data_IF_090660981241
#
_entry.id   IF_090660981241
#
_cell.length_a   1.000
_cell.length_b   1.000
_cell.length_c   1.000
_cell.angle_alpha   90.00
_cell.angle_beta   90.00
_cell.angle_gamma   90.00
#
_symmetry.space_group_name_H-M   'P 1'
#
loop_
_entity.id
_entity.type
_entity.pdbx_description
1 polymer ?
#
# COMPACT_ATOMS: atom_id res chain seq x y z
N UNK A 1 -30.10 2.77 -2.95
CA UNK A 1 -28.37 1.86 -2.66
C UNK A 1 -27.70 3.13 -3.16
N UNK A 2 -26.69 3.40 -2.36
CA UNK A 2 -25.59 4.61 -2.75
C UNK A 2 -24.29 3.42 -3.10
N UNK A 3 -24.07 3.99 -4.48
CA UNK A 3 -22.34 3.60 -4.28
C UNK A 3 -21.25 4.27 -4.42
N UNK A 4 -20.39 4.54 -3.03
CA UNK A 4 -19.50 5.11 -2.95
C UNK A 4 -18.44 4.44 -3.19
N UNK A 5 -17.27 5.28 -4.25
CA UNK A 5 -15.83 5.21 -4.92
C UNK A 5 -14.94 5.58 -3.92
N UNK A 6 -14.37 5.14 -2.99
CA UNK A 6 -12.95 5.80 -2.23
C UNK A 6 -11.76 5.68 -3.03
N UNK A 7 -10.74 6.17 -2.66
CA UNK A 7 -9.45 6.54 -2.86
C UNK A 7 -9.49 7.53 -4.29
N UNK A 8 -10.44 8.36 -4.67
CA UNK A 8 -10.13 9.16 -6.07
C UNK A 8 -9.18 9.61 -6.37
N UNK A 9 -8.57 10.35 -5.03
CA UNK A 9 -6.94 11.09 -5.35
C UNK A 9 -6.21 10.21 -6.14
N UNK A 10 -6.60 9.33 -7.05
CA UNK A 10 -5.60 8.38 -8.41
C UNK A 10 -6.08 8.77 -9.34
N UNK A 11 -7.04 9.88 -9.20
CA UNK A 11 -7.29 10.22 -10.68
C UNK A 11 -6.39 11.30 -11.62
N UNK A 12 -5.23 12.16 -10.41
CA UNK A 12 -3.92 12.30 -11.29
C UNK A 12 -2.84 11.26 -11.20
N UNK A 13 -3.09 10.05 -10.66
CA UNK A 13 -1.83 8.93 -11.20
C UNK A 13 -2.54 8.37 -12.45
N UNK A 14 -3.64 8.08 -13.10
CA UNK A 14 -3.87 7.17 -14.05
C UNK A 14 -4.22 8.31 -15.26
N UNK A 15 -4.25 7.53 -16.40
CA UNK A 15 -4.80 8.66 -17.87
C UNK A 15 -5.71 8.93 -17.59
N UNK A 16 -6.53 9.89 -17.93
CA UNK A 16 -7.34 10.70 -17.78
C UNK A 16 -8.51 9.77 -18.78
N UNK A 17 -8.46 9.32 -20.14
CA UNK A 17 -8.79 8.20 -21.00
C UNK A 17 -9.41 7.16 -20.03
N UNK A 18 -8.87 6.74 -19.09
CA UNK A 18 -8.99 5.07 -18.46
C UNK A 18 -9.86 5.99 -16.90
N UNK A 19 -9.65 6.82 -16.93
CA UNK A 19 -10.80 7.31 -15.26
C UNK A 19 -12.02 7.85 -16.68
N UNK A 20 -12.43 8.56 -17.20
CA UNK A 20 -13.26 8.59 -17.97
C UNK A 20 -14.06 7.48 -18.43
N UNK A 21 -13.44 6.56 -18.70
CA UNK A 21 -13.92 4.80 -18.83
C UNK A 21 -14.28 4.69 -17.76
N UNK A 22 -13.70 4.51 -16.26
CA UNK A 22 -14.26 3.61 -15.25
C UNK A 22 -15.87 4.60 -14.51
N UNK A 23 -15.49 6.28 -14.35
CA UNK A 23 -16.38 6.89 -14.65
C UNK A 23 -18.23 6.56 -15.37
N UNK A 24 -17.40 6.34 -16.53
CA UNK A 24 -18.81 6.14 -17.78
C UNK A 24 -19.42 4.35 -17.03
N UNK A 25 -18.57 3.49 -17.03
CA UNK A 25 -19.00 2.39 -16.21
C UNK A 25 -19.71 2.33 -15.35
N UNK A 26 -18.70 3.01 -14.26
CA UNK A 26 -19.58 2.88 -12.79
C UNK A 26 -21.01 3.95 -12.64
N UNK A 27 -21.17 5.25 -13.71
CA UNK A 27 -22.31 5.67 -13.76
C UNK A 27 -23.59 4.88 -14.60
N UNK A 28 -23.04 3.60 -15.83
CA UNK A 28 -23.93 3.03 -16.29
C UNK A 28 -24.50 1.81 -15.39
N UNK A 29 -23.46 1.58 -14.33
CA UNK A 29 -24.05 0.48 -13.26
C UNK A 29 -24.90 1.43 -12.45
N UNK A 30 -24.35 2.52 -11.85
CA UNK A 30 -25.57 2.77 -11.00
C UNK A 30 -26.72 3.51 -11.80
N UNK A 31 -26.51 3.83 -12.84
CA UNK A 31 -28.11 4.15 -13.76
C UNK A 31 -28.98 2.14 -13.68
N UNK A 32 -28.74 1.47 -14.19
CA UNK A 32 -29.30 0.16 -13.58
C UNK A 32 -29.80 0.01 -12.61
N UNK A 33 -29.48 0.21 -11.59
CA UNK A 33 -30.06 0.30 -10.39
C UNK A 33 -30.46 1.50 -9.27
N UNK A 34 -30.88 2.25 -10.02
CA UNK A 34 -31.13 3.77 -10.01
C UNK A 34 -30.43 4.50 -8.50
N UNK A 35 -29.35 3.92 -7.94
CA UNK A 35 -28.43 4.03 -7.31
C UNK A 35 -27.76 5.45 -7.31
N UNK A 36 -27.02 6.03 -6.30
CA UNK A 36 -26.41 7.17 -6.14
C UNK A 36 -25.14 7.20 -6.57
N UNK A 37 -24.02 7.80 -7.20
CA UNK A 37 -23.05 7.38 -7.12
C UNK A 37 -21.82 8.83 -6.53
N UNK A 38 -20.94 8.46 -5.40
CA UNK A 38 -20.29 9.32 -4.56
C UNK A 38 -18.73 9.45 -4.48
N UNK A 39 -17.94 9.71 -5.35
CA UNK A 39 -16.49 9.89 -5.07
C UNK A 39 -15.64 10.55 -3.66
N UNK A 40 -15.05 10.04 -2.83
CA UNK A 40 -14.62 10.10 -1.93
C UNK A 40 -13.28 9.62 -1.79
N UNK A 41 -12.34 10.63 -1.17
CA UNK A 41 -10.76 10.84 -0.74
C UNK A 41 -10.54 11.50 0.77
N UNK A 42 -9.79 10.45 0.60
CA UNK A 42 -8.78 11.28 2.33
C UNK A 42 -8.42 12.75 2.30
N UNK A 43 -7.92 12.95 1.09
CA UNK A 43 -7.48 14.26 0.91
C UNK A 43 -8.24 15.21 0.78
N UNK A 44 -9.99 15.34 0.56
CA UNK A 44 -10.71 16.25 0.54
C UNK A 44 -12.30 15.80 1.29
N UNK A 45 -12.55 16.93 2.36
CA UNK A 45 -13.34 15.97 3.21
C UNK A 45 -15.15 16.88 3.03
N UNK A 46 -15.14 17.84 1.62
CA UNK A 46 -16.30 17.92 0.98
C UNK A 46 -17.08 17.34 0.60
N UNK A 47 -17.13 16.27 0.11
CA UNK A 47 -18.02 15.23 -0.41
C UNK A 47 -17.99 13.60 0.69
N UNK A 48 -17.20 13.92 1.51
CA UNK A 48 -17.77 13.15 2.71
C UNK A 48 -18.61 13.58 3.44
N UNK A 49 -18.61 15.23 3.35
CA UNK A 49 -20.16 15.47 4.43
C UNK A 49 -21.34 15.51 3.55
N UNK A 50 -21.15 15.99 2.06
CA UNK A 50 -21.97 15.49 1.50
C UNK A 50 -22.86 14.38 1.46
N UNK A 51 -21.82 13.28 1.59
CA UNK A 51 -22.36 12.13 1.30
C UNK A 51 -23.28 11.58 2.77
N UNK A 52 -22.60 12.01 3.88
CA UNK A 52 -23.44 11.95 5.43
C UNK A 52 -24.93 12.71 5.13
N UNK A 53 -25.00 13.82 4.74
CA UNK A 53 -25.85 14.83 4.37
C UNK A 53 -27.22 13.71 3.62
N UNK A 54 -26.42 13.26 2.40
CA UNK A 54 -27.52 12.48 1.62
C UNK A 54 -27.66 11.20 2.30
N UNK A 55 -27.19 10.90 2.92
CA UNK A 55 -27.79 9.23 3.76
C UNK A 55 -28.66 9.71 4.50
N UNK A 56 -28.50 11.42 5.42
CA UNK A 56 -29.93 11.17 6.10
C UNK A 56 -30.94 11.92 5.61
N UNK A 57 -30.77 12.21 4.39
CA UNK A 57 -31.80 12.65 3.49
C UNK A 57 -32.61 11.26 2.97
N UNK A 58 -31.80 10.22 2.39
CA UNK A 58 -32.16 8.87 2.18
C UNK A 58 -32.75 8.03 3.19
N UNK A 59 -32.14 8.81 4.44
CA UNK A 59 -32.95 7.61 5.48
C UNK A 59 -34.29 8.33 6.18
N UNK A 60 -34.14 9.49 6.08
CA UNK A 60 -35.42 10.54 6.76
C UNK A 60 -36.47 10.94 6.20
N UNK A 61 -35.94 11.15 4.68
CA UNK A 61 -36.37 11.79 4.14
C UNK A 61 -36.74 13.54 3.61
N UNK A 62 -35.59 13.86 4.43
CA UNK A 62 -35.74 15.31 4.54
C UNK A 62 -35.26 16.05 3.34
N UNK A 63 -35.98 17.29 3.01
CA UNK A 63 -35.36 17.37 1.84
C UNK A 63 -33.46 17.70 1.38
N UNK A 64 -33.49 17.37 0.26
CA UNK A 64 -32.29 18.00 -0.35
C UNK A 64 -32.06 18.46 -1.42
N UNK A 65 -31.40 19.38 -1.58
CA UNK A 65 -31.03 20.44 -2.49
C UNK A 65 -29.63 20.86 -2.85
N UNK A 66 -28.70 19.79 -2.73
CA UNK A 66 -27.45 19.84 -3.47
C UNK A 66 -27.82 18.93 -4.39
N UNK A 67 -27.31 20.13 -5.81
CA UNK A 67 -27.18 19.75 -7.58
C UNK A 67 -25.69 18.64 -7.73
N UNK A 68 -26.01 18.09 -8.45
CA UNK A 68 -24.99 17.13 -9.18
C UNK A 68 -23.80 17.68 -9.48
N UNK A 69 -22.36 17.11 -8.88
CA UNK A 69 -21.50 17.74 -9.36
C UNK A 69 -20.57 16.87 -10.14
N UNK A 70 -19.88 17.31 -11.34
CA UNK A 70 -19.08 16.64 -12.18
C UNK A 70 -17.75 16.89 -13.34
N UNK A 71 -17.94 18.37 -12.30
CA UNK A 71 -16.50 19.39 -13.30
C UNK A 71 -15.51 18.66 -12.54
N UNK A 72 -15.39 18.82 -11.21
CA UNK A 72 -14.32 18.32 -10.58
C UNK A 72 -14.29 16.51 -10.47
N UNK A 73 -13.21 15.68 -10.51
CA UNK A 73 -13.16 14.75 -11.12
C UNK A 73 -12.78 13.47 -9.45
N UNK A 74 -12.19 14.44 -8.04
CA UNK A 74 -12.20 13.93 -7.07
C UNK A 74 -13.17 14.17 -6.30
N UNK A 75 -14.33 15.09 -6.24
CA UNK A 75 -15.06 15.23 -6.10
C UNK A 75 -16.73 15.07 -6.50
N UNK A 76 -16.82 13.93 -7.74
CA UNK A 76 -17.94 13.63 -8.47
C UNK A 76 -18.70 13.38 -7.09
N UNK A 77 -20.16 13.84 -7.37
CA UNK A 77 -21.50 13.19 -7.31
C UNK A 77 -22.37 13.35 -7.90
N UNK A 78 -23.44 12.34 -7.88
CA UNK A 78 -24.48 12.08 -9.01
C UNK A 78 -25.37 11.57 -7.99
N UNK A 79 -26.81 12.14 -7.74
CA UNK A 79 -27.92 12.02 -6.92
C UNK A 79 -28.54 10.48 -8.12
N UNK A 80 -29.55 10.04 -6.94
CA UNK A 80 -30.25 9.03 -7.72
C UNK A 80 -31.29 9.66 -8.66
N UNK A 81 -31.77 9.38 -10.02
CA UNK A 81 -32.04 10.21 -11.27
C UNK A 81 -31.76 11.17 -11.25
N UNK A 82 -30.48 11.48 -11.66
CA UNK A 82 -30.26 12.74 -12.62
C UNK A 82 -29.36 12.23 -13.66
N UNK A 83 -28.74 10.74 -13.53
CA UNK A 83 -28.13 10.59 -14.84
C UNK A 83 -28.78 9.92 -15.66
N UNK A 84 -28.31 9.66 -16.86
CA UNK A 84 -29.17 8.93 -18.18
C UNK A 84 -29.01 8.70 -18.94
N UNK A 85 -28.95 7.67 -19.81
CA UNK A 85 -28.14 7.19 -21.16
C UNK A 85 -27.83 7.83 -22.03
N UNK A 86 -28.60 9.19 -22.42
CA UNK A 86 -27.73 10.06 -23.33
C UNK A 86 -26.94 10.88 -22.94
N UNK A 87 -26.66 11.18 -21.42
CA UNK A 87 -25.81 12.05 -21.00
C UNK A 87 -24.20 11.06 -20.65
N UNK A 88 -24.83 9.45 -20.90
CA UNK A 88 -23.44 8.87 -20.54
C UNK A 88 -22.87 8.70 -21.78
N UNK A 89 -23.99 8.69 -22.69
CA UNK A 89 -23.11 8.27 -23.92
C UNK A 89 -22.36 9.45 -24.75
N UNK A 90 -22.92 11.00 -24.28
CA UNK A 90 -22.20 11.94 -24.54
C UNK A 90 -20.67 12.02 -23.73
N UNK A 91 -20.74 11.58 -22.48
CA UNK A 91 -18.97 11.30 -22.24
C UNK A 91 -18.58 10.07 -22.91
N UNK A 92 -18.78 9.24 -23.07
CA UNK A 92 -18.17 7.59 -23.80
C UNK A 92 -18.08 8.16 -25.16
N UNK A 93 -18.57 9.22 -25.81
CA UNK A 93 -18.37 9.50 -27.10
C UNK A 93 -16.58 10.55 -27.22
N UNK A 94 -16.42 11.07 -25.73
CA UNK A 94 -15.07 11.47 -25.84
C UNK A 94 -14.18 10.90 -25.83
N UNK A 95 -14.34 9.59 -25.53
CA UNK A 95 -13.33 8.27 -25.55
C UNK A 95 -12.92 7.36 -26.61
N UNK A 96 -11.63 8.06 -27.02
CA UNK A 96 -11.24 7.80 -28.38
C UNK A 96 -11.11 5.69 -28.34
N UNK A 97 -10.76 5.38 -27.90
CA UNK A 97 -10.26 3.60 -27.44
C UNK A 97 -11.28 3.05 -26.84
N UNK A 98 -12.24 2.67 -27.83
CA UNK A 98 -13.25 1.66 -27.46
C UNK A 98 -12.44 0.33 -26.79
N UNK A 99 -12.14 0.13 -26.04
CA UNK A 99 -11.43 -1.02 -25.15
C UNK A 99 -12.47 -1.35 -24.28
N UNK A 100 -12.44 -3.29 -24.58
CA UNK A 100 -13.47 -3.82 -23.43
C UNK A 100 -12.66 -3.64 -21.72
N UNK A 101 -13.52 -3.09 -20.80
CA UNK A 101 -12.53 -3.33 -19.75
C UNK A 101 -12.11 -4.88 -19.73
N UNK A 102 -11.25 -4.96 -20.16
CA UNK A 102 -10.18 -6.65 -19.72
C UNK A 102 -10.69 -6.03 -18.46
N UNK A 103 -11.25 -7.29 -17.40
CA UNK A 103 -11.06 -6.80 -16.28
C UNK A 103 -9.77 -7.36 -15.86
N UNK A 104 -8.63 -6.31 -15.29
CA UNK A 104 -7.32 -6.19 -14.10
C UNK A 104 -7.91 -6.96 -13.29
N UNK A 105 -7.80 -8.63 -13.37
CA UNK A 105 -7.47 -9.05 -12.76
C UNK A 105 -5.83 -9.26 -13.21
N UNK A 106 -5.37 -7.89 -12.70
CA UNK A 106 -4.02 -8.33 -11.86
C UNK A 106 -3.71 -9.17 -11.35
N UNK A 107 -3.28 -10.42 -11.83
CA UNK A 107 -2.53 -11.11 -11.52
C UNK A 107 -1.61 -11.15 -10.29
N UNK A 108 -2.49 -11.08 -9.28
CA UNK A 108 -1.66 -10.69 -8.44
C UNK A 108 -0.33 -11.40 -8.11
N UNK A 109 0.83 -10.79 -8.20
CA UNK A 109 2.12 -10.82 -8.47
C UNK A 109 2.42 -11.59 -6.68
N UNK A 110 2.12 -12.35 -6.37
CA UNK A 110 2.41 -12.90 -4.81
C UNK A 110 3.74 -13.04 -5.72
N UNK A 111 4.64 -12.06 -5.53
CA UNK A 111 6.22 -12.67 -5.29
C UNK A 111 5.79 -14.02 -4.13
N UNK A 112 5.78 -15.36 -4.36
CA UNK A 112 5.62 -16.44 -3.52
C UNK A 112 7.19 -15.98 -2.21
N UNK A 113 6.08 -15.33 -1.19
CA UNK A 113 7.43 -15.58 0.16
C UNK A 113 7.72 -16.91 0.14
N UNK A 114 8.87 -17.25 0.31
CA UNK A 114 9.36 -18.59 -0.06
C UNK A 114 8.36 -19.06 1.20
N UNK A 115 7.95 -20.20 1.05
CA UNK A 115 6.74 -21.15 2.57
C UNK A 115 7.86 -21.45 2.70
N UNK A 116 8.22 -20.89 4.38
CA UNK A 116 9.27 -21.69 5.02
C UNK A 116 8.60 -22.77 5.82
N UNK A 117 8.88 -23.88 5.21
CA UNK A 117 8.56 -24.97 6.02
C UNK A 117 9.08 -24.76 7.21
N UNK A 118 8.37 -25.26 8.67
CA UNK A 118 8.92 -25.52 10.01
C UNK A 118 9.85 -26.56 9.40
N UNK A 119 10.73 -26.88 10.32
CA UNK A 119 11.17 -28.18 10.46
C UNK A 119 10.68 -28.77 11.70
N UNK A 120 10.50 -30.28 11.73
CA UNK A 120 9.66 -30.89 12.34
C UNK A 120 10.63 -31.14 13.53
N UNK A 121 9.92 -30.73 14.74
CA UNK A 121 10.54 -29.68 15.95
C UNK A 121 10.82 -31.54 16.46
N UNK A 122 10.56 -32.20 16.76
CA UNK A 122 10.88 -34.08 16.98
C UNK A 122 12.27 -34.64 15.94
N UNK A 123 12.15 -34.22 15.17
CA UNK A 123 13.94 -34.29 14.10
C UNK A 123 14.73 -33.48 14.85
N UNK A 124 14.47 -32.13 14.84
CA UNK A 124 15.49 -31.00 15.49
C UNK A 124 16.13 -31.56 16.91
N UNK A 125 14.80 -31.93 17.81
CA UNK A 125 15.05 -32.17 19.08
C UNK A 125 16.60 -33.58 19.36
N UNK A 126 15.96 -34.66 18.83
CA UNK A 126 16.87 -35.69 18.34
C UNK A 126 18.18 -35.39 17.92
N UNK A 127 18.49 -34.54 16.75
CA UNK A 127 19.90 -34.17 16.05
C UNK A 127 20.29 -33.48 17.23
N UNK A 128 19.84 -32.21 18.25
CA UNK A 128 20.49 -31.91 19.13
C UNK A 128 20.85 -32.67 20.53
N UNK A 129 19.99 -33.83 20.90
CA UNK A 129 20.76 -34.67 21.83
C UNK A 129 21.94 -35.28 21.36
N UNK A 130 21.48 -35.83 20.27
CA UNK A 130 22.80 -36.67 19.47
C UNK A 130 24.18 -36.06 19.35
N UNK A 131 24.06 -34.80 19.30
CA UNK A 131 25.06 -33.50 19.39
C UNK A 131 25.53 -33.54 20.74
N UNK A 132 24.62 -33.57 22.22
CA UNK A 132 24.77 -33.31 23.03
C UNK A 132 25.57 -34.75 23.69
N UNK A 133 25.27 -35.86 22.75
CA UNK A 133 25.51 -37.34 23.55
C UNK A 133 27.02 -37.24 23.00
N UNK A 134 27.46 -36.44 21.39
CA UNK A 134 28.81 -37.03 20.83
C UNK A 134 29.73 -36.07 21.64
N UNK A 135 29.78 -34.88 21.97
CA UNK A 135 30.29 -34.15 23.20
C UNK A 135 30.49 -35.20 24.26
N UNK A 136 29.66 -35.74 25.11
CA UNK A 136 29.99 -36.31 26.20
C UNK A 136 31.17 -37.71 25.56
N UNK A 137 31.26 -38.30 24.77
CA UNK A 137 31.84 -39.11 24.47
C UNK A 137 33.39 -38.69 23.69
N UNK A 138 34.01 -37.66 23.78
CA UNK A 138 35.00 -36.84 23.23
C UNK A 138 35.62 -36.30 24.62
N UNK A 139 35.03 -36.55 25.62
CA UNK A 139 35.62 -35.29 26.60
C UNK A 139 35.94 -36.63 28.57
N UNK A 140 36.09 -37.35 27.79
CA UNK A 140 36.50 -38.55 29.11
C UNK A 140 37.48 -37.74 30.39
N UNK A 141 36.99 -37.55 31.11
CA UNK A 141 38.20 -37.29 32.32
C UNK A 141 38.27 -35.58 32.49
N UNK A 142 37.69 -35.11 33.10
CA UNK A 142 38.19 -34.21 34.51
C UNK A 142 37.00 -33.94 35.64
N UNK A 143 37.60 -34.43 37.27
CA UNK A 143 36.79 -34.54 38.08
C UNK A 143 37.71 -33.41 38.58
N UNK A 144 36.67 -32.19 39.05
CA UNK A 144 37.09 -30.98 40.27
C UNK A 144 35.14 -30.44 40.71
N UNK A 145 35.11 -30.95 42.12
CA UNK A 145 34.61 -29.60 43.14
C UNK A 145 34.25 -28.45 42.78
N UNK A 146 33.26 -28.09 43.68
CA UNK A 146 33.56 -26.60 43.87
C UNK A 146 32.72 -25.36 43.07
N UNK A 147 32.50 -24.68 43.71
CA UNK A 147 31.41 -23.39 43.34
C UNK A 147 31.87 -22.75 42.02
N UNK A 148 31.04 -22.74 41.17
CA UNK A 148 30.81 -21.26 40.25
C UNK A 148 31.97 -20.69 39.37
N UNK A 149 31.49 -21.70 37.94
CA UNK A 149 31.53 -21.56 36.52
C UNK A 149 31.01 -20.72 35.19
N UNK A 150 30.74 -20.13 34.70
CA UNK A 150 30.09 -19.06 33.55
C UNK A 150 29.49 -19.86 32.88
N UNK A 151 28.39 -20.16 32.69
CA UNK A 151 27.36 -20.72 31.48
C UNK A 151 28.08 -20.16 29.85
N UNK A 152 29.25 -20.44 29.53
CA UNK A 152 29.32 -19.67 28.31
C UNK A 152 29.83 -20.45 27.44
N UNK A 153 30.64 -21.90 27.99
CA UNK A 153 30.69 -23.08 27.39
C UNK A 153 29.86 -24.15 27.44
N UNK A 154 28.39 -23.91 27.71
CA UNK A 154 27.55 -25.09 27.76
C UNK A 154 27.41 -25.33 26.06
N UNK A 155 27.00 -26.31 25.66
CA UNK A 155 26.51 -26.85 24.42
C UNK A 155 25.25 -25.95 24.01
N UNK A 156 24.41 -25.49 24.58
CA UNK A 156 23.62 -24.73 24.58
C UNK A 156 23.74 -23.30 24.47
N UNK A 157 24.71 -22.64 24.87
CA UNK A 157 25.00 -21.35 24.80
C UNK A 157 26.05 -21.20 23.34
N UNK A 158 26.89 -22.29 23.04
CA UNK A 158 27.37 -22.62 21.63
C UNK A 158 26.37 -22.17 20.76
N UNK A 159 25.23 -23.18 20.98
CA UNK A 159 24.33 -22.98 19.89
C UNK A 159 23.62 -21.66 19.85
N UNK A 160 22.80 -21.27 20.73
CA UNK A 160 22.44 -19.71 20.81
C UNK A 160 23.33 -18.83 20.50
N UNK A 161 24.53 -18.75 20.57
CA UNK A 161 25.46 -18.05 19.80
C UNK A 161 25.49 -18.08 18.34
N UNK A 162 25.26 -19.33 17.79
CA UNK A 162 25.72 -19.55 16.37
C UNK A 162 24.01 -19.01 15.54
N UNK A 163 23.46 -19.51 16.35
CA UNK A 163 21.41 -18.45 16.06
C UNK A 163 21.58 -17.46 16.09
N UNK A 164 22.47 -16.41 16.92
CA UNK A 164 22.40 -15.05 17.22
C UNK A 164 23.39 -14.46 15.44
N UNK A 165 24.01 -15.62 15.25
CA UNK A 165 25.47 -14.97 14.59
C UNK A 165 25.22 -15.24 12.68
N UNK A 166 23.83 -16.20 12.68
CA UNK A 166 23.47 -16.19 10.99
C UNK A 166 21.90 -14.75 10.91
N UNK A 167 22.68 -13.56 10.63
CA UNK A 167 21.75 -12.84 10.11
C UNK A 167 21.93 -12.89 8.55
N UNK A 168 21.45 -13.39 7.61
CA UNK A 168 21.92 -13.25 6.34
C UNK A 168 21.99 -11.86 5.54
N UNK A 169 23.15 -11.47 5.50
CA UNK A 169 23.31 -10.24 4.91
C UNK A 169 22.39 -10.32 3.52
N UNK A 170 21.57 -9.97 3.29
CA UNK A 170 20.69 -9.46 2.49
C UNK A 170 21.39 -7.79 2.21
N UNK A 171 22.08 -7.68 1.10
CA UNK A 171 22.49 -6.36 0.24
C UNK A 171 21.48 -4.91 0.16
N UNK A 172 21.21 -4.57 1.41
CA UNK A 172 21.23 -2.71 1.02
C UNK A 172 21.99 -2.16 1.40
N UNK A 173 22.90 -1.50 0.79
CA UNK A 173 23.32 0.29 0.73
C UNK A 173 22.56 0.88 1.21
N UNK A 174 22.84 1.26 1.96
CA UNK A 174 22.11 2.82 2.92
C UNK A 174 23.43 3.38 3.38
N UNK A 175 24.42 4.35 3.22
CA UNK A 175 25.47 4.65 4.06
C UNK A 175 24.74 5.95 4.83
N UNK A 176 24.43 6.70 5.95
CA UNK A 176 24.13 7.68 5.80
C UNK A 176 24.61 8.84 5.66
N UNK A 177 24.08 9.91 4.62
CA UNK A 177 24.32 11.01 3.86
C UNK A 177 24.37 12.15 5.09
N UNK A 178 25.57 12.69 5.38
CA UNK A 178 25.01 13.93 6.01
C UNK A 178 24.74 15.18 5.88
N UNK A 179 23.56 15.72 6.44
CA UNK A 179 22.96 16.90 5.97
C UNK A 179 23.78 18.15 5.32
N UNK A 180 25.03 18.24 6.16
CA UNK A 180 26.05 19.87 5.58
C UNK A 180 26.01 19.64 3.68
N UNK A 181 25.98 18.15 3.00
CA UNK A 181 26.10 18.15 1.75
C UNK A 181 25.17 18.58 0.65
N UNK A 182 23.72 18.29 1.70
CA UNK A 182 22.61 18.78 0.58
C UNK A 182 21.71 20.05 0.76
N UNK A 183 22.47 20.83 2.05
CA UNK A 183 22.25 22.23 2.02
C UNK A 183 23.55 23.03 0.92
N UNK A 184 24.57 22.80 1.05
CA UNK A 184 25.41 23.32 -0.08
C UNK A 184 24.49 23.38 -1.53
N UNK A 185 24.06 21.73 -1.92
CA UNK A 185 23.75 22.01 -3.35
C UNK A 185 22.52 22.96 -3.47
N UNK A 186 21.68 22.78 -2.43
CA UNK A 186 20.33 23.74 -2.85
C UNK A 186 20.78 25.00 -2.57
N UNK A 187 21.84 25.92 -2.40
CA UNK A 187 22.34 26.81 -1.99
C UNK A 187 22.95 27.41 -3.36
N UNK A 188 23.73 26.41 -4.21
CA UNK A 188 24.39 26.25 -5.37
C UNK A 188 23.21 26.71 -6.49
N UNK A 189 21.80 26.12 -6.65
CA UNK A 189 21.00 26.02 -7.29
C UNK A 189 20.26 27.15 -6.94
N UNK A 190 20.67 27.34 -6.32
CA UNK A 190 19.41 29.13 -6.28
C UNK A 190 20.44 30.35 -6.74
N UNK A 191 21.53 30.01 -6.32
CA UNK A 191 22.22 31.43 -6.79
C UNK A 191 22.85 31.11 -8.50
N UNK A 192 22.38 29.96 -9.26
CA UNK A 192 21.85 30.03 -10.90
C UNK A 192 20.96 30.60 -10.99
N UNK A 193 19.99 30.73 -10.30
CA UNK A 193 18.87 31.44 -11.21
C UNK A 193 18.39 32.98 -11.13
N UNK A 194 19.39 33.23 -10.45
CA UNK A 194 19.74 34.98 -9.82
C UNK A 194 20.86 35.33 -11.33
N UNK A 195 20.70 35.56 -12.06
CA UNK A 195 21.04 36.52 -12.97
C UNK A 195 20.16 37.14 -13.72
N UNK A 196 20.12 38.19 -14.05
CA UNK A 196 18.71 38.37 -14.66
C UNK A 196 19.65 39.00 -16.36
N UNK A 197 18.83 38.70 -17.49
CA UNK A 197 18.75 39.02 -18.74
C UNK A 197 18.81 40.23 -19.03
N UNK A 198 20.00 40.89 -18.74
CA UNK A 198 20.50 42.43 -19.62
C UNK A 198 21.26 42.49 -20.66
N UNK A 199 20.47 42.53 -22.02
CA UNK A 199 20.94 42.77 -23.21
C UNK A 199 19.86 43.01 -24.32
N UNK A 200 19.77 44.39 -24.47
CA UNK A 200 19.73 45.08 -25.55
C UNK A 200 20.71 45.55 -25.95
#
# INVERSE_FOLDING_TARGET
MIVVVTKADLVNERSEQAMDKVLCDVRRFCLQYGAALVYTTTKNPKNTQLLAKYIVHRAYGLPFTTSAQMIDRDTIFVPAGWDSEKKIEIVRSNITEIDVLEPNREKVNVAKEPEVIAEDTQAFLTRFADMLAKDSATNGQKNVDDAGTTASDSPLASFFSNLLKDKPQSTRTAAPVSDEQQQAQIEKIFQKSVEPDSAA
#
